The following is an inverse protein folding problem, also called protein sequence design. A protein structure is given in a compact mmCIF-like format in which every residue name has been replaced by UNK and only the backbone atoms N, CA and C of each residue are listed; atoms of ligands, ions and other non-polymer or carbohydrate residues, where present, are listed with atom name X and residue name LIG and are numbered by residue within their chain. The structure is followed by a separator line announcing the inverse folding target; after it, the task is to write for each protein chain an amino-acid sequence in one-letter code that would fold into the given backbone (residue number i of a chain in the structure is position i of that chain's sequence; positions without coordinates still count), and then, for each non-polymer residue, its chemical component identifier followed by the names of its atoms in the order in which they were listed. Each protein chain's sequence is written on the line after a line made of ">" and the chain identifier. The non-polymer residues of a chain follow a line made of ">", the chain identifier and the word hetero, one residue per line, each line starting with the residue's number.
data_IF_011996911238
#
_entry.id   IF_011996911238
#
_cell.length_a   1.000
_cell.length_b   1.000
_cell.length_c   1.000
_cell.angle_alpha   90.00
_cell.angle_beta   90.00
_cell.angle_gamma   90.00
#
_symmetry.space_group_name_H-M   'P 1'
#
loop_
_entity.id
_entity.type
_entity.pdbx_description
1 polymer ?
#
# COMPACT_ATOMS: atom_id res chain seq x y z
N UNK A 1 -7.33 7.16 16.42
CA UNK A 1 -5.85 7.33 15.89
C UNK A 1 -4.27 6.95 16.58
N UNK A 2 -3.40 6.81 16.13
CA UNK A 2 -2.15 6.35 16.58
C UNK A 2 -1.83 8.01 17.32
N UNK A 3 -1.01 8.37 18.04
CA UNK A 3 -0.20 9.30 18.62
C UNK A 3 0.96 9.77 17.98
N UNK A 4 1.43 11.07 17.54
CA UNK A 4 2.39 11.14 16.73
C UNK A 4 3.50 10.90 17.74
N UNK A 5 4.89 10.50 17.06
CA UNK A 5 5.64 9.87 17.41
C UNK A 5 6.02 9.06 19.32
N UNK A 6 5.18 8.67 19.68
CA UNK A 6 4.51 7.84 20.73
C UNK A 6 5.81 6.58 20.83
N UNK A 7 5.84 5.95 20.00
CA UNK A 7 6.85 4.94 20.18
C UNK A 7 8.39 5.17 19.85
N UNK A 8 8.74 6.03 18.85
CA UNK A 8 9.81 6.26 18.00
C UNK A 8 9.76 8.30 17.72
N UNK A 9 10.74 8.76 18.02
CA UNK A 9 11.31 9.76 17.50
C UNK A 9 11.20 9.88 15.77
N UNK A 10 11.66 8.63 15.03
CA UNK A 10 12.01 8.73 13.53
C UNK A 10 10.70 8.35 12.79
N UNK A 11 9.45 8.10 13.43
CA UNK A 11 8.51 7.49 12.79
C UNK A 11 7.37 7.64 13.55
N UNK A 12 6.56 9.21 12.94
CA UNK A 12 5.57 9.59 13.11
C UNK A 12 4.67 8.94 13.79
N UNK A 13 3.99 7.80 13.24
CA UNK A 13 2.97 6.96 13.33
C UNK A 13 3.28 5.38 13.21
N UNK A 14 4.15 4.74 14.41
CA UNK A 14 5.24 3.66 14.13
C UNK A 14 4.49 2.52 14.00
N UNK A 15 2.89 1.97 14.43
CA UNK A 15 2.52 0.63 14.49
C UNK A 15 1.35 1.25 12.88
N UNK A 16 1.13 2.58 12.56
CA UNK A 16 0.52 2.56 11.11
C UNK A 16 1.84 1.87 10.25
N UNK A 17 2.98 2.66 10.62
CA UNK A 17 4.18 2.33 9.05
C UNK A 17 4.11 0.71 9.39
N UNK A 18 4.54 0.15 10.24
CA UNK A 18 4.65 -1.30 10.62
C UNK A 18 3.28 -2.21 9.66
N UNK A 19 2.16 -1.50 9.85
CA UNK A 19 1.22 -2.40 9.29
C UNK A 19 1.28 -2.28 7.32
N UNK A 20 1.93 -0.99 7.15
CA UNK A 20 2.01 -0.69 5.82
C UNK A 20 3.02 -1.51 5.39
N UNK A 21 4.12 -1.84 6.21
CA UNK A 21 5.23 -2.97 5.57
C UNK A 21 4.03 -4.28 5.34
N UNK A 22 3.45 -4.79 5.88
CA UNK A 22 2.66 -5.73 5.62
C UNK A 22 2.10 -5.99 4.60
N UNK A 23 1.60 -4.74 4.23
CA UNK A 23 0.58 -4.46 2.90
C UNK A 23 1.98 -4.23 1.65
N UNK A 24 2.46 -4.16 1.70
CA UNK A 24 4.19 -4.55 1.08
C UNK A 24 4.30 -5.98 0.74
N UNK A 25 4.52 -6.65 1.69
CA UNK A 25 4.56 -8.31 1.79
C UNK A 25 3.88 -8.65 1.29
N UNK A 26 2.52 -8.45 1.53
CA UNK A 26 1.20 -9.38 1.20
C UNK A 26 0.81 -8.69 -0.65
N UNK A 27 1.41 -7.61 -1.06
CA UNK A 27 1.12 -7.34 -2.52
C UNK A 27 2.28 -8.02 -3.43
N UNK A 28 3.66 -8.12 -3.14
CA UNK A 28 4.77 -8.74 -3.79
C UNK A 28 4.34 -10.07 -3.80
N UNK A 29 4.18 -10.81 -2.58
CA UNK A 29 3.79 -12.07 -2.45
C UNK A 29 2.46 -12.61 -3.17
N UNK A 30 1.17 -11.71 -3.61
CA UNK A 30 0.14 -12.25 -4.05
C UNK A 30 0.71 -11.80 -5.68
N UNK A 31 0.80 -11.19 -5.98
CA UNK A 31 1.84 -10.89 -7.65
C UNK A 31 2.87 -12.21 -7.71
N UNK A 32 3.71 -12.27 -7.07
CA UNK A 32 4.34 -13.59 -7.31
C UNK A 32 3.42 -15.22 -7.65
N UNK A 33 2.45 -14.87 -7.05
CA UNK A 33 1.65 -16.10 -6.68
C UNK A 33 0.53 -16.56 -7.79
N UNK A 34 -0.28 -15.26 -8.11
CA UNK A 34 -0.25 -15.11 -9.71
C UNK A 34 0.03 -15.10 -10.91
N UNK A 35 1.22 -14.76 -10.54
CA UNK A 35 1.97 -14.53 -11.95
C UNK A 35 2.38 -15.68 -13.05
N UNK A 36 2.18 -16.94 -12.40
CA UNK A 36 2.30 -18.23 -12.63
C UNK A 36 0.55 -19.16 -13.37
N UNK A 37 -0.30 -18.51 -13.45
CA UNK A 37 -1.22 -19.50 -13.61
C UNK A 37 -2.92 -18.52 -13.39
N UNK A 38 -2.84 -16.91 -13.07
CA UNK A 38 -3.72 -16.07 -13.22
C UNK A 38 -3.85 -15.46 -14.74
N UNK A 39 -4.82 -14.31 -14.55
CA UNK A 39 -4.85 -13.50 -15.89
C UNK A 39 -4.47 -12.12 -14.93
N UNK A 40 -3.30 -11.67 -15.97
CA UNK A 40 -2.78 -10.65 -15.32
C UNK A 40 -3.14 -9.41 -14.43
N UNK A 41 -4.60 -9.43 -15.11
CA UNK A 41 -5.19 -8.49 -14.26
C UNK A 41 -5.20 -8.26 -12.83
N UNK A 42 -5.05 -9.57 -12.26
CA UNK A 42 -5.07 -9.78 -10.95
C UNK A 42 -4.04 -9.64 -10.12
N UNK A 43 -2.97 -10.15 -11.23
CA UNK A 43 -1.14 -9.28 -10.59
C UNK A 43 -0.65 -7.85 -10.41
N UNK A 44 -1.88 -7.79 -11.57
CA UNK A 44 -1.61 -5.92 -11.58
C UNK A 44 -2.56 -5.23 -9.92
N UNK A 45 -3.85 -6.07 -9.89
CA UNK A 45 -4.20 -5.78 -8.07
C UNK A 45 -2.98 -5.41 -7.48
N UNK A 46 -2.18 -6.95 -7.37
CA UNK A 46 -1.53 -7.02 -6.08
C UNK A 46 -0.13 -5.86 -6.37
N UNK A 47 0.48 -5.82 -7.50
CA UNK A 47 1.29 -4.66 -7.65
C UNK A 47 0.83 -3.39 -7.23
N UNK A 48 -0.30 -2.84 -7.61
CA UNK A 48 -0.81 -1.65 -6.71
C UNK A 48 -1.13 -1.80 -5.58
N UNK A 49 -1.33 -2.86 -4.73
CA UNK A 49 -0.91 -2.78 -2.91
C UNK A 49 -0.35 -2.56 -2.75
N UNK A 50 1.12 -3.03 -3.51
CA UNK A 50 2.24 -2.42 -2.97
C UNK A 50 2.87 -0.96 -2.90
N UNK A 51 2.17 -0.52 -4.34
CA UNK A 51 2.12 0.95 -4.69
C UNK A 51 1.86 1.93 -3.40
N UNK A 52 0.42 1.29 -2.60
CA UNK A 52 -0.13 1.49 -1.59
C UNK A 52 0.53 1.50 -0.59
N UNK A 53 0.96 0.44 -0.03
CA UNK A 53 1.81 0.18 1.21
C UNK A 53 3.06 1.30 0.91
N UNK A 54 4.33 1.43 -0.06
CA UNK A 54 5.15 2.78 -0.07
C UNK A 54 4.60 3.77 0.48
N UNK A 55 3.04 4.23 -0.33
CA UNK A 55 2.60 5.53 -0.03
C UNK A 55 2.47 5.71 1.52
N UNK A 56 1.64 4.64 1.85
CA UNK A 56 1.29 4.32 3.60
C UNK A 56 2.59 4.81 4.35
N UNK A 57 3.51 3.91 4.21
CA UNK A 57 4.81 4.11 5.07
C UNK A 57 5.63 5.48 4.90
N UNK A 58 5.18 6.16 4.01
CA UNK A 58 5.70 7.73 3.54
C UNK A 58 5.15 8.19 4.23
N UNK A 59 3.56 8.40 4.03
CA UNK A 59 2.68 9.38 5.05
C UNK A 59 2.52 8.87 5.82
N UNK A 60 2.74 7.78 7.01
CA UNK A 60 2.73 7.53 8.25
C UNK A 60 4.19 7.81 8.96
N UNK A 61 5.04 7.53 8.17
CA UNK A 61 6.22 7.75 8.29
C UNK A 61 6.69 9.29 8.83
N UNK A 62 6.31 10.01 8.34
CA UNK A 62 6.98 11.57 7.97
C UNK A 62 5.15 12.48 8.03
N UNK A 63 4.20 11.99 7.83
CA UNK A 63 2.91 13.18 8.02
C UNK A 63 3.13 14.16 7.08
N UNK A 64 3.87 14.04 5.90
CA UNK A 64 3.76 15.12 4.81
C UNK A 64 3.05 14.88 3.80
N UNK A 65 2.01 16.16 4.05
CA UNK A 65 0.88 16.24 2.81
C UNK A 65 0.97 15.83 1.46
N UNK A 66 1.96 16.07 0.64
CA UNK A 66 2.60 15.15 -0.77
C UNK A 66 2.08 13.68 -0.63
N UNK A 67 2.42 13.18 0.36
CA UNK A 67 3.00 11.72 0.81
C UNK A 67 1.22 11.12 0.86
N UNK A 68 0.71 12.20 1.52
CA UNK A 68 -1.21 12.04 1.37
C UNK A 68 -2.03 11.57 0.16
N UNK A 69 -1.29 12.57 -0.71
CA UNK A 69 -1.57 11.58 -2.17
C UNK A 69 -1.11 10.56 -2.79
N UNK A 70 0.12 10.82 -2.54
CA UNK A 70 0.76 9.35 -2.63
C UNK A 70 -0.11 7.92 -2.34
N UNK A 71 -0.50 8.31 -1.08
CA UNK A 71 -1.13 7.49 -0.24
C UNK A 71 -2.50 6.62 -1.09
N UNK A 72 -2.75 8.14 -1.11
CA UNK A 72 -4.86 7.66 -1.52
C UNK A 72 -4.83 7.40 -3.32
N UNK A 73 -4.19 8.34 -3.91
CA UNK A 73 -4.14 8.20 -5.02
C UNK A 73 -4.12 6.50 -6.04
N UNK A 74 -3.15 5.89 -5.53
CA UNK A 74 -2.97 4.12 -5.86
C UNK A 74 -4.13 3.78 -5.60
N UNK A 75 -4.81 4.03 -4.22
CA UNK A 75 -5.76 3.51 -3.67
C UNK A 75 -6.81 3.46 -4.68
N UNK A 76 -7.26 4.11 -5.62
CA UNK A 76 -8.16 4.77 -6.74
C UNK A 76 -7.70 3.92 -7.58
N UNK A 77 -6.50 4.27 -8.12
CA UNK A 77 -5.91 2.94 -9.30
C UNK A 77 -6.31 1.45 -8.91
N UNK A 78 -5.98 1.04 -7.59
CA UNK A 78 -6.09 -0.40 -7.11
C UNK A 78 -8.15 -0.36 -7.87
N UNK A 79 -8.85 0.25 -7.24
CA UNK A 79 -10.41 -0.11 -7.03
C UNK A 79 -10.43 -0.42 -8.11
N UNK A 80 -9.86 1.07 -9.22
CA UNK A 80 -10.54 1.04 -10.93
C UNK A 80 -9.91 -0.13 -11.40
N UNK A 81 -8.31 -1.18 -11.39
CA UNK A 81 -7.74 -1.85 -12.11
C UNK A 81 -9.14 -3.46 -11.42
N UNK A 82 -9.31 -3.44 -10.06
CA UNK A 82 -9.97 -3.90 -9.50
C UNK A 82 -11.66 -4.23 -10.58
N UNK A 83 -12.14 -3.29 -10.61
CA UNK A 83 -13.33 -3.36 -10.84
C UNK A 83 -13.21 -3.85 -12.92
N UNK A 84 -12.39 -3.51 -13.23
CA UNK A 84 -11.76 -3.89 -14.74
C UNK A 84 -11.32 -5.54 -14.88
N UNK A 85 -11.05 -6.21 -13.55
CA UNK A 85 -10.56 -7.41 -13.44
C UNK A 85 -12.06 -8.10 -13.07
N UNK A 86 -12.79 -7.53 -12.55
CA UNK A 86 -14.39 -8.60 -12.43
C UNK A 86 -15.21 -8.24 -13.65
N UNK A 87 -15.06 -7.73 -14.91
CA UNK A 87 -15.82 -7.08 -15.57
C UNK A 87 -14.93 -8.19 -16.71
#
# INVERSE_FOLDING_TARGET
>A
CENNYEVSYYIAEFFNTLSSLCLICAGIFGSMMHSKGFDYRFSLCFIAITFIGFGSILFHGTLIFPFEHFDGIPMIFYLLILFYSVN
#
